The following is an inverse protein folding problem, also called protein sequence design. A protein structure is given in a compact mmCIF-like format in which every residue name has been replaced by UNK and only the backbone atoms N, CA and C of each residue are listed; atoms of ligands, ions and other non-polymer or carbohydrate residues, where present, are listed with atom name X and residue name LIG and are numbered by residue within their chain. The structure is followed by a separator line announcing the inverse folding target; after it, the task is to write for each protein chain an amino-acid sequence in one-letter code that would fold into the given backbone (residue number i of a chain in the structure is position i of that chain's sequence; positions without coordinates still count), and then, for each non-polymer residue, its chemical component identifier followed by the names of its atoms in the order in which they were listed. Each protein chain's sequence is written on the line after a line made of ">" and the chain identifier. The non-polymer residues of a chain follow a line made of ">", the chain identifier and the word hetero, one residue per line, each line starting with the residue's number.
data_IF_929760499386
#
_entry.id   IF_929760499386
#
_cell.length_a   1.000
_cell.length_b   1.000
_cell.length_c   1.000
_cell.angle_alpha   90.00
_cell.angle_beta   90.00
_cell.angle_gamma   90.00
#
_symmetry.space_group_name_H-M   'P 1'
#
loop_
_entity.id
_entity.type
_entity.pdbx_description
1 polymer ?
#
# COMPACT_ATOMS: atom_id res chain seq x y z
N UNK A 1 -5.76 -24.42 -35.32
CA UNK A 1 -5.05 -24.03 -34.11
C UNK A 1 -4.74 -25.08 -32.80
N UNK A 2 -3.69 -25.07 -33.00
CA UNK A 2 -2.50 -26.05 -31.99
C UNK A 2 -3.09 -25.67 -30.66
N UNK A 3 -3.62 -26.94 -29.75
CA UNK A 3 -3.32 -26.41 -28.51
C UNK A 3 -2.19 -25.88 -27.49
N UNK A 4 -1.22 -25.67 -28.40
CA UNK A 4 0.17 -25.02 -27.86
C UNK A 4 0.07 -23.84 -27.61
N UNK A 5 -0.72 -23.25 -29.39
CA UNK A 5 -1.14 -21.39 -29.58
C UNK A 5 -2.33 -21.45 -28.73
N UNK A 6 -3.20 -22.44 -28.28
CA UNK A 6 -4.15 -22.04 -27.13
C UNK A 6 -4.00 -21.91 -25.72
N UNK A 7 -3.22 -22.26 -25.29
CA UNK A 7 -2.30 -22.06 -23.94
C UNK A 7 -1.10 -21.20 -23.98
N UNK A 8 -0.71 -20.60 -25.04
CA UNK A 8 0.11 -19.50 -24.97
C UNK A 8 -0.49 -18.18 -24.84
N UNK A 9 -1.72 -18.33 -25.61
CA UNK A 9 -2.66 -17.27 -25.68
C UNK A 9 -3.26 -17.26 -24.46
N UNK A 10 -3.89 -17.87 -23.84
CA UNK A 10 -4.31 -17.72 -22.22
C UNK A 10 -3.28 -17.33 -21.69
N UNK A 11 -2.19 -17.63 -21.73
CA UNK A 11 -0.89 -17.28 -20.28
C UNK A 11 -0.65 -16.07 -20.65
N UNK A 12 -0.68 -15.67 -22.18
CA UNK A 12 -0.30 -13.90 -22.53
C UNK A 12 -1.54 -13.37 -21.95
N UNK A 13 -2.94 -13.68 -22.18
CA UNK A 13 -4.00 -13.03 -21.90
C UNK A 13 -4.29 -12.75 -20.31
N UNK A 14 -3.44 -13.81 -19.68
CA UNK A 14 -3.82 -13.41 -18.01
C UNK A 14 -2.75 -12.71 -17.33
N UNK A 15 -1.54 -12.93 -17.99
CA UNK A 15 0.17 -11.91 -17.44
C UNK A 15 -0.27 -10.36 -18.21
N UNK A 16 -1.25 -9.78 -19.21
CA UNK A 16 -1.42 -8.93 -19.63
C UNK A 16 -2.94 -8.18 -18.98
N UNK A 17 -3.73 -9.17 -18.25
CA UNK A 17 -4.91 -8.51 -17.77
C UNK A 17 -4.23 -8.37 -16.10
N UNK A 18 -3.25 -9.28 -15.70
CA UNK A 18 -2.55 -8.91 -14.38
C UNK A 18 -1.76 -7.63 -14.24
N UNK A 19 -1.17 -7.68 -15.18
CA UNK A 19 -0.34 -6.16 -15.12
C UNK A 19 -1.04 -4.92 -15.63
N UNK A 20 -1.91 -5.01 -16.26
CA UNK A 20 -3.16 -3.81 -16.77
C UNK A 20 -3.92 -4.14 -15.20
N UNK A 21 -4.16 -5.17 -14.29
CA UNK A 21 -5.74 -4.73 -13.33
C UNK A 21 -4.42 -3.91 -11.97
N UNK A 22 -3.57 -4.24 -12.00
CA UNK A 22 -2.76 -4.21 -10.78
C UNK A 22 -2.27 -2.32 -11.23
N UNK A 23 -1.96 -2.08 -12.42
CA UNK A 23 -1.39 -0.81 -13.16
C UNK A 23 -2.95 0.26 -12.75
N UNK A 24 -3.94 -0.13 -13.04
CA UNK A 24 -5.02 0.47 -12.57
C UNK A 24 -5.43 0.54 -11.64
N UNK A 25 -5.32 -0.60 -10.59
CA UNK A 25 -5.34 -0.38 -8.82
C UNK A 25 -4.71 0.68 -8.19
N UNK A 26 -3.55 0.93 -9.02
CA UNK A 26 -2.30 1.92 -8.14
C UNK A 26 -3.06 3.68 -8.94
N UNK A 27 -3.25 3.40 -10.40
CA UNK A 27 -3.57 4.77 -10.81
C UNK A 27 -5.08 5.08 -9.97
N UNK A 28 -5.41 3.96 -9.53
CA UNK A 28 -7.06 4.47 -8.58
C UNK A 28 -6.83 4.76 -7.21
N UNK A 29 -5.29 4.23 -6.53
CA UNK A 29 -5.04 4.77 -5.42
C UNK A 29 -4.13 5.81 -5.28
N UNK A 30 -3.07 6.13 -6.50
CA UNK A 30 -2.86 7.56 -6.42
C UNK A 30 -3.95 8.35 -6.67
N UNK A 31 -5.06 8.35 -7.20
CA UNK A 31 -6.13 9.75 -7.10
C UNK A 31 -7.04 9.72 -6.18
N UNK A 32 -6.95 8.73 -5.03
CA UNK A 32 -7.53 8.37 -3.90
C UNK A 32 -6.46 9.28 -3.22
N UNK A 33 -5.18 8.80 -2.87
CA UNK A 33 -4.01 9.18 -2.22
C UNK A 33 -3.40 10.78 -2.64
N UNK A 34 -4.29 11.67 -3.59
CA UNK A 34 -3.90 12.88 -3.77
C UNK A 34 -3.59 13.67 -2.65
N UNK A 35 -3.00 14.73 -2.56
CA UNK A 35 -2.70 15.46 -1.29
C UNK A 35 -4.01 16.09 -0.91
N UNK A 36 -5.02 16.75 -1.48
CA UNK A 36 -6.06 17.39 -0.58
C UNK A 36 -6.83 16.22 -0.05
N UNK A 37 -7.15 14.95 -0.59
CA UNK A 37 -7.93 14.10 -0.19
C UNK A 37 -7.27 13.51 1.29
N UNK A 38 -5.94 13.04 1.31
CA UNK A 38 -4.99 12.79 2.62
C UNK A 38 -5.28 13.99 3.39
N UNK A 39 -5.31 15.15 3.32
CA UNK A 39 -5.49 16.41 4.00
C UNK A 39 -7.26 16.68 5.10
N UNK A 40 -7.89 16.40 3.86
CA UNK A 40 -9.17 16.48 4.33
C UNK A 40 -9.27 15.27 5.37
N UNK A 41 -9.25 13.86 4.85
CA UNK A 41 -9.75 12.91 5.36
C UNK A 41 -9.14 12.53 6.34
N UNK A 42 -7.32 12.71 6.61
CA UNK A 42 -6.41 12.17 7.51
C UNK A 42 -5.89 13.48 8.30
N UNK A 43 -6.16 14.37 7.81
CA UNK A 43 -5.96 15.60 9.10
C UNK A 43 -6.85 16.12 9.63
N UNK A 44 -7.86 17.05 8.77
CA UNK A 44 -8.93 17.69 9.17
C UNK A 44 -10.21 16.87 9.61
N UNK A 45 -10.27 15.70 9.76
CA UNK A 45 -11.69 14.71 10.04
C UNK A 45 -10.94 14.32 11.62
N UNK A 46 -9.35 14.42 11.71
CA UNK A 46 -8.91 14.08 12.96
C UNK A 46 -8.87 15.06 14.33
N UNK A 47 -8.86 14.79 15.16
CA UNK A 47 -8.48 15.83 16.64
C UNK A 47 -7.20 15.94 16.38
N UNK A 48 -6.91 17.66 16.63
CA UNK A 48 -5.91 17.85 16.92
C UNK A 48 -4.96 17.02 17.65
N UNK A 49 -3.48 16.63 17.36
CA UNK A 49 -2.45 15.79 17.29
C UNK A 49 -2.88 14.28 17.86
N UNK A 50 -4.22 13.93 17.27
CA UNK A 50 -4.42 12.82 17.09
C UNK A 50 -3.08 12.06 16.17
N UNK A 51 -2.78 10.30 17.29
CA UNK A 51 -1.83 10.23 16.34
C UNK A 51 -2.18 8.39 16.96
N UNK A 52 -1.61 7.30 15.93
CA UNK A 52 -1.59 5.87 16.51
C UNK A 52 -0.40 5.28 16.73
N UNK A 53 -0.06 4.01 17.64
CA UNK A 53 1.01 3.64 17.54
C UNK A 53 1.00 2.21 16.62
N UNK A 54 2.16 2.63 15.86
CA UNK A 54 2.81 1.36 14.77
C UNK A 54 4.21 1.04 15.18
N UNK A 55 4.73 0.13 14.71
CA UNK A 55 6.15 -0.40 15.07
C UNK A 55 6.89 1.06 14.12
N UNK A 56 7.95 1.09 14.79
CA UNK A 56 9.29 2.26 14.16
C UNK A 56 9.30 1.02 12.68
N UNK A 57 9.29 0.23 12.69
CA UNK A 57 9.54 -0.23 11.35
C UNK A 57 8.15 -0.20 10.20
N UNK A 58 7.58 0.07 10.30
CA UNK A 58 6.02 0.13 9.38
C UNK A 58 6.21 1.60 9.35
N UNK A 59 7.10 2.40 9.90
CA UNK A 59 7.52 3.64 9.35
C UNK A 59 8.14 3.65 7.84
N UNK A 60 8.05 3.82 6.62
CA UNK A 60 8.68 3.64 5.48
C UNK A 60 8.68 5.40 5.40
N UNK A 61 9.65 6.01 5.16
CA UNK A 61 9.89 7.01 4.60
C UNK A 61 11.26 7.04 3.60
N UNK A 62 11.38 8.31 2.83
CA UNK A 62 11.71 7.93 1.53
C UNK A 62 13.72 7.59 2.07
N UNK A 63 14.34 8.32 3.41
CA UNK A 63 15.59 7.58 3.87
C UNK A 63 15.75 6.61 4.18
N UNK A 64 14.58 5.66 4.29
CA UNK A 64 14.84 4.18 4.89
C UNK A 64 14.67 3.24 3.62
N UNK A 65 13.65 3.53 2.12
CA UNK A 65 13.77 3.61 1.17
C UNK A 65 15.36 3.43 0.94
N UNK A 66 15.73 4.85 0.37
CA UNK A 66 17.13 4.70 0.09
C UNK A 66 18.51 3.66 0.56
N UNK A 67 18.00 3.92 2.35
CA UNK A 67 18.85 2.84 2.61
C UNK A 67 19.11 1.56 2.59
N UNK A 68 17.58 0.91 2.37
CA UNK A 68 17.28 -0.66 1.90
C UNK A 68 17.98 -1.11 0.50
N UNK A 69 17.73 0.28 -0.41
CA UNK A 69 18.36 0.22 -1.73
C UNK A 69 20.12 -0.18 -1.81
N UNK A 70 20.49 0.45 -0.80
CA UNK A 70 21.98 0.77 -0.98
C UNK A 70 22.90 0.77 0.15
N UNK A 71 22.25 -0.48 1.32
CA UNK A 71 23.10 -1.22 2.10
C UNK A 71 22.64 -2.44 2.65
N UNK A 72 20.93 -3.08 1.32
CA UNK A 72 20.92 -4.19 1.56
C UNK A 72 20.43 -4.71 0.45
N UNK A 73 20.71 -3.96 -0.69
CA UNK A 73 20.90 -4.69 -2.24
C UNK A 73 19.05 -4.76 -2.60
N UNK A 74 18.18 -4.25 -1.89
CA UNK A 74 16.80 -4.65 -1.80
C UNK A 74 16.54 -3.87 -3.57
N UNK A 75 15.47 -4.85 -3.89
CA UNK A 75 15.07 -4.53 -5.44
C UNK A 75 14.37 -3.41 -5.42
N UNK A 76 13.74 -3.06 -6.70
CA UNK A 76 12.41 -1.98 -6.92
C UNK A 76 11.35 -2.80 -6.25
N UNK A 77 11.13 -4.06 -6.96
CA UNK A 77 10.11 -5.05 -6.65
C UNK A 77 10.08 -5.46 -4.91
N UNK A 78 10.99 -5.64 -4.02
CA UNK A 78 10.74 -5.78 -3.03
C UNK A 78 10.53 -4.84 -2.24
N UNK A 79 11.00 -3.50 -2.45
CA UNK A 79 10.17 -2.05 -1.87
C UNK A 79 9.20 -1.63 -2.40
N UNK A 80 8.56 -1.99 -3.17
CA UNK A 80 6.93 -2.00 -3.69
C UNK A 80 6.38 -3.20 -2.60
N UNK A 81 6.48 -4.34 -2.85
CA UNK A 81 5.73 -4.97 -2.40
C UNK A 81 5.85 -4.86 -0.67
N UNK A 82 7.35 -4.77 -0.08
CA UNK A 82 7.02 -3.74 1.30
C UNK A 82 6.26 -2.46 1.47
N UNK A 83 6.23 -1.27 0.61
CA UNK A 83 5.61 -0.56 0.96
C UNK A 83 4.17 -0.96 0.57
N UNK A 84 3.55 -1.65 -0.20
CA UNK A 84 1.99 -1.98 -0.23
C UNK A 84 1.65 -2.87 1.03
N UNK A 85 2.22 -3.64 1.20
CA UNK A 85 2.33 -4.75 2.70
C UNK A 85 1.84 -3.62 4.01
N UNK A 86 3.33 -2.89 3.99
CA UNK A 86 3.08 -2.19 5.11
C UNK A 86 1.86 -0.69 5.39
N UNK A 87 1.86 -0.04 3.86
CA UNK A 87 0.65 0.60 3.95
C UNK A 87 -0.54 0.18 4.24
N UNK A 88 -0.87 -1.00 3.64
CA UNK A 88 -2.28 -1.56 4.12
C UNK A 88 -2.43 -2.01 5.24
N UNK A 89 -1.25 -2.35 6.05
CA UNK A 89 -1.35 -2.32 7.63
C UNK A 89 -2.03 -1.42 7.86
N UNK A 90 -1.04 -0.07 8.11
CA UNK A 90 -1.23 1.17 8.37
C UNK A 90 -2.81 1.58 7.90
N UNK A 91 -3.50 1.47 6.99
CA UNK A 91 -4.33 1.76 6.66
C UNK A 91 -5.61 1.22 7.19
N UNK A 92 -5.60 -0.38 7.08
CA UNK A 92 -5.76 -1.49 8.20
C UNK A 92 -6.41 -0.60 9.72
N UNK A 93 -5.28 -0.46 10.25
CA UNK A 93 -5.10 0.00 11.33
C UNK A 93 -5.81 1.06 12.00
N UNK A 94 -5.60 2.40 10.67
CA UNK A 94 -6.37 3.63 10.76
C UNK A 94 -8.31 3.03 11.23
N UNK A 95 -8.40 2.60 10.10
CA UNK A 95 -9.59 1.72 9.96
C UNK A 95 -10.45 1.31 11.07
N UNK A 96 -9.97 0.01 11.77
CA UNK A 96 -9.90 -0.17 12.99
C UNK A 96 -10.44 0.54 13.90
N UNK A 97 -9.93 1.93 13.58
CA UNK A 97 -10.10 2.48 15.11
C UNK A 97 -11.43 3.96 14.81
N UNK A 98 -11.66 3.39 13.33
CA UNK A 98 -12.48 4.71 12.99
C UNK A 98 -14.03 3.88 13.38
N UNK A 99 -15.22 4.64 14.05
CA UNK A 99 -15.96 4.53 14.12
C UNK A 99 -16.97 4.52 12.52
N UNK A 100 -18.17 3.40 12.14
CA UNK A 100 -18.48 3.55 11.01
C UNK A 100 -18.95 4.73 10.82
N UNK A 101 -19.65 5.95 11.48
CA UNK A 101 -20.32 6.98 11.04
C UNK A 101 -19.03 8.34 11.60
N UNK A 102 -17.81 7.90 11.12
CA UNK A 102 -16.84 8.83 11.25
C UNK A 102 -16.51 9.36 9.83
N UNK A 103 -15.94 10.79 9.21
CA UNK A 103 -16.45 11.22 7.86
C UNK A 103 -15.26 10.23 7.03
N UNK A 104 -13.84 10.03 7.66
CA UNK A 104 -12.89 9.29 6.67
C UNK A 104 -13.25 7.59 6.79
N UNK A 105 -14.51 7.18 7.33
CA UNK A 105 -14.36 5.60 7.83
C UNK A 105 -14.44 4.75 6.17
N UNK A 106 -15.35 5.95 5.50
CA UNK A 106 -15.66 4.84 3.87
C UNK A 106 -14.05 5.21 2.93
N UNK A 107 -13.83 6.75 2.91
CA UNK A 107 -12.43 6.68 2.25
C UNK A 107 -11.48 5.45 3.07
N UNK A 108 -10.85 5.49 3.97
CA UNK A 108 -9.91 4.63 4.72
C UNK A 108 -10.24 2.99 4.57
N UNK A 109 -11.73 2.56 4.64
CA UNK A 109 -12.29 0.99 3.56
C UNK A 109 -11.90 0.89 2.18
N UNK A 110 -12.53 1.88 1.30
CA UNK A 110 -12.39 2.18 -0.22
C UNK A 110 -10.40 1.77 -0.10
N UNK A 111 -9.60 2.53 0.32
CA UNK A 111 -8.18 2.56 0.37
C UNK A 111 -7.70 0.85 0.63
N UNK A 112 -8.27 0.22 1.62
CA UNK A 112 -8.09 -0.92 2.23
C UNK A 112 -8.81 -1.68 0.91
N UNK A 113 -9.86 -1.47 0.22
CA UNK A 113 -10.24 -2.54 -0.23
C UNK A 113 -9.68 -2.53 -2.04
N UNK A 114 -9.02 -1.45 -2.61
CA UNK A 114 -7.98 -1.56 -3.60
C UNK A 114 -6.71 -2.52 -3.01
N UNK A 115 -6.25 -1.90 -2.19
CA UNK A 115 -4.98 -2.31 -1.05
C UNK A 115 -5.00 -4.03 -1.37
N UNK A 116 -6.30 -4.70 -1.09
CA UNK A 116 -6.47 -5.71 -0.65
C UNK A 116 -6.85 -6.52 -2.01
N UNK A 117 -7.53 -5.84 -2.58
CA UNK A 117 -7.54 -6.73 -4.00
C UNK A 117 -6.62 -7.00 -4.65
N UNK A 118 -5.55 -5.99 -5.03
CA UNK A 118 -3.92 -6.56 -5.57
C UNK A 118 -3.21 -7.36 -5.05
N UNK A 119 -3.42 -7.43 -3.46
CA UNK A 119 -2.88 -8.32 -2.89
C UNK A 119 -3.53 -9.98 -3.02
N UNK A 120 -4.55 -10.01 -3.67
CA UNK A 120 -5.64 -11.07 -3.92
C UNK A 120 -4.84 -11.84 -4.96
N UNK A 121 -4.18 -10.90 -5.91
CA UNK A 121 -4.12 -11.24 -7.43
C UNK A 121 -2.44 -11.81 -7.37
N UNK A 122 -1.95 -11.42 -6.36
CA UNK A 122 -0.19 -11.72 -6.12
C UNK A 122 -0.34 -12.79 -4.97
N UNK A 123 0.13 -14.01 -5.91
CA UNK A 123 0.38 -14.82 -4.64
C UNK A 123 1.81 -14.53 -3.95
N UNK A 124 1.38 -13.71 -2.67
CA UNK A 124 2.59 -12.88 -1.67
C UNK A 124 2.24 -13.91 -0.57
N UNK A 125 3.45 -14.71 -0.69
CA UNK A 125 4.02 -15.98 0.17
C UNK A 125 4.51 -14.97 1.71
N UNK A 126 3.76 -14.55 2.31
CA UNK A 126 4.12 -13.81 3.55
C UNK A 126 5.30 -14.67 4.83
N UNK A 127 6.46 -14.24 4.09
CA UNK A 127 7.75 -14.45 5.34
C UNK A 127 7.34 -13.85 6.34
N UNK A 128 6.80 -14.39 7.63
CA UNK A 128 6.66 -13.75 8.91
C UNK A 128 7.68 -12.71 9.28
N UNK A 129 7.79 -11.67 9.32
CA UNK A 129 8.57 -10.58 9.17
C UNK A 129 8.88 -10.70 10.84
N UNK A 130 10.12 -10.74 11.56
CA UNK A 130 10.25 -11.30 12.92
C UNK A 130 10.39 -10.10 13.45
N UNK A 131 8.86 -10.34 14.61
CA UNK A 131 8.97 -9.74 15.91
C UNK A 131 9.22 -8.38 16.20
N UNK A 132 8.26 -7.50 15.77
CA UNK A 132 8.17 -6.09 16.17
C UNK A 132 8.42 -5.42 17.69
N UNK A 133 9.45 -5.67 18.10
CA UNK A 133 10.12 -4.82 19.33
C UNK A 133 10.03 -3.70 19.66
N UNK A 134 9.30 -2.92 19.13
CA UNK A 134 8.99 -1.17 19.53
C UNK A 134 8.21 -0.68 18.76
N UNK A 135 7.18 0.37 19.17
CA UNK A 135 6.22 1.22 18.72
C UNK A 135 6.61 3.00 19.10
N UNK A 136 6.59 3.36 17.63
CA UNK A 136 6.56 4.93 17.89
C UNK A 136 5.33 5.41 17.42
N UNK A 137 4.87 6.91 17.79
CA UNK A 137 3.63 7.56 17.66
C UNK A 137 4.07 7.74 16.50
N UNK A 138 2.91 7.86 15.39
CA UNK A 138 2.84 8.34 13.94
C UNK A 138 1.68 9.31 14.02
N UNK A 139 1.72 10.81 13.36
CA UNK A 139 1.11 11.36 13.01
C UNK A 139 0.09 10.48 11.03
N UNK A 140 -1.04 10.75 11.15
CA UNK A 140 -1.80 10.21 10.33
C UNK A 140 -1.28 10.89 9.17
N UNK A 141 -0.80 11.61 9.03
CA UNK A 141 -0.57 12.43 7.95
C UNK A 141 1.40 12.08 7.68
N UNK A 142 1.56 11.86 8.12
CA UNK A 142 3.31 11.05 7.87
C UNK A 142 3.22 9.76 8.06
N UNK A 143 2.32 8.71 8.43
CA UNK A 143 2.29 7.72 8.25
C UNK A 143 2.30 6.74 6.95
N UNK A 144 1.44 7.85 6.34
CA UNK A 144 1.23 7.26 4.83
C UNK A 144 2.28 8.16 3.73
N UNK A 145 2.86 8.91 3.99
CA UNK A 145 3.81 9.27 3.18
C UNK A 145 4.14 8.85 1.86
N UNK A 146 3.65 8.50 0.61
CA UNK A 146 3.48 8.15 -0.75
C UNK A 146 4.76 7.97 -0.67
N UNK A 147 5.49 6.97 -1.56
CA UNK A 147 6.37 7.07 -2.85
C UNK A 147 6.06 6.29 -3.99
N UNK A 148 4.97 6.71 -4.33
CA UNK A 148 4.61 6.10 -5.65
C UNK A 148 4.89 7.06 -7.09
N UNK A 149 6.21 6.94 -7.23
CA UNK A 149 7.41 7.31 -7.98
C UNK A 149 7.44 6.18 -9.19
N UNK A 150 6.83 6.16 -10.51
CA UNK A 150 6.87 4.59 -11.32
C UNK A 150 5.51 3.92 -11.59
N UNK A 151 4.57 3.89 -12.05
CA UNK A 151 3.83 3.04 -13.13
C UNK A 151 4.16 3.48 -13.84
N UNK A 152 5.62 3.55 -14.83
CA UNK A 152 5.89 4.16 -16.17
C UNK A 152 6.93 2.91 -15.98
N UNK A 153 6.78 1.92 -16.69
CA UNK A 153 7.57 1.03 -17.57
C UNK A 153 6.40 -0.39 -17.59
#
# INVERSE_FOLDING_TARGET
>A
MSIKMLSCMISLLCIVTGILGDCENIRILNKKLQYTNRLEYMKYNFPINYTIRVHREEVLRASKVTRLMQRYNATESDLQKLWWFTSNNIVKRIRDVLPKKHPSYNYTTDLQNIMEETLNTTEVNYIELPLWKKNVKCDYFFCAVLYIHHCSF
#
